data_IF_657465903579
#
_entry.id   IF_657465903579
#
_cell.length_a   1.000
_cell.length_b   1.000
_cell.length_c   1.000
_cell.angle_alpha   90.00
_cell.angle_beta   90.00
_cell.angle_gamma   90.00
#
_symmetry.space_group_name_H-M   'P 1'
#
loop_
_entity.id
_entity.type
_entity.pdbx_description
1 polymer ?
#
# COMPACT_ATOMS: atom_id res chain seq x y z
N UNK A 1 -29.00 96.42 -26.86
CA UNK A 1 -28.63 97.51 -27.16
C UNK A 1 -27.18 98.06 -27.29
N UNK A 2 -25.95 98.36 -28.31
CA UNK A 2 -25.06 98.69 -28.05
C UNK A 2 -24.95 100.14 -28.02
N UNK A 3 -23.65 101.04 -27.99
CA UNK A 3 -22.35 100.13 -28.39
C UNK A 3 -20.86 100.96 -27.53
N UNK A 4 -19.52 100.59 -28.18
CA UNK A 4 -18.82 101.84 -27.68
C UNK A 4 -17.65 101.50 -26.48
N UNK A 5 -15.97 101.80 -26.37
CA UNK A 5 -15.07 102.29 -27.68
C UNK A 5 -13.56 102.31 -27.22
N UNK A 6 -12.71 102.35 -27.69
CA UNK A 6 -11.82 102.76 -28.12
C UNK A 6 -10.52 103.11 -26.93
N UNK A 7 -9.45 102.41 -27.05
CA UNK A 7 -8.18 102.95 -27.09
C UNK A 7 -7.40 103.50 -25.34
N UNK A 8 -6.51 102.92 -25.42
CA UNK A 8 -4.91 103.18 -26.09
C UNK A 8 -3.76 103.56 -24.25
N UNK A 9 -3.03 103.05 -24.09
CA UNK A 9 -1.87 103.67 -23.80
C UNK A 9 -1.86 103.70 -21.82
N UNK A 10 -0.59 103.06 -21.11
CA UNK A 10 1.12 103.54 -21.12
C UNK A 10 1.60 102.47 -19.89
N UNK A 11 2.45 102.04 -19.71
CA UNK A 11 3.70 102.00 -20.59
C UNK A 11 4.96 101.07 -19.84
N UNK A 12 6.07 100.72 -20.10
CA UNK A 12 7.59 100.33 -19.66
C UNK A 12 7.03 99.15 -18.59
N UNK A 13 8.36 98.30 -17.99
CA UNK A 13 9.49 97.87 -19.04
C UNK A 13 10.22 96.48 -18.12
N UNK A 14 11.26 95.88 -18.70
CA UNK A 14 11.93 94.68 -18.65
C UNK A 14 11.91 93.74 -18.53
N UNK A 15 12.03 92.44 -19.61
CA UNK A 15 13.31 91.69 -19.41
C UNK A 15 13.51 90.80 -18.91
N UNK A 16 13.82 89.41 -18.87
CA UNK A 16 14.45 88.96 -20.55
C UNK A 16 14.36 87.49 -20.61
N UNK A 17 13.74 87.34 -22.19
CA UNK A 17 15.25 86.40 -23.24
C UNK A 17 15.31 85.07 -22.09
N UNK A 18 14.73 83.86 -22.31
CA UNK A 18 15.58 83.14 -22.36
C UNK A 18 15.30 82.65 -23.16
N UNK A 19 17.01 81.97 -23.78
CA UNK A 19 17.41 81.18 -24.91
C UNK A 19 17.07 80.16 -24.71
N UNK A 20 16.50 79.04 -25.85
CA UNK A 20 15.96 77.35 -25.65
C UNK A 20 17.56 76.92 -25.73
N UNK A 21 18.12 76.32 -24.65
CA UNK A 21 19.42 75.64 -24.61
C UNK A 21 19.29 74.16 -25.38
N UNK A 22 19.77 74.37 -26.37
CA UNK A 22 19.49 72.98 -27.29
C UNK A 22 20.87 71.80 -26.67
N UNK A 23 21.84 71.98 -25.96
CA UNK A 23 22.43 70.96 -25.34
C UNK A 23 21.65 70.15 -23.93
N UNK A 24 20.40 71.36 -23.54
CA UNK A 24 19.46 70.54 -22.23
C UNK A 24 18.32 69.67 -23.14
N UNK A 25 18.16 69.94 -24.44
CA UNK A 25 17.12 69.12 -25.19
C UNK A 25 17.58 67.97 -25.49
N UNK A 26 19.06 68.32 -25.98
CA UNK A 26 19.97 66.77 -26.12
C UNK A 26 20.61 66.14 -25.02
N UNK A 27 20.77 66.85 -24.04
CA UNK A 27 20.58 66.06 -22.72
C UNK A 27 19.56 65.36 -22.05
N UNK A 28 18.01 65.74 -22.09
CA UNK A 28 16.80 65.44 -21.90
C UNK A 28 16.68 63.78 -22.98
N UNK A 29 16.97 64.13 -24.18
CA UNK A 29 16.52 63.05 -25.19
C UNK A 29 17.60 61.50 -24.76
N UNK A 30 18.86 62.08 -24.06
CA UNK A 30 20.17 61.10 -24.03
C UNK A 30 19.56 60.65 -22.83
N UNK A 31 18.37 61.27 -21.65
CA UNK A 31 18.30 60.51 -19.98
C UNK A 31 17.19 59.79 -20.80
N UNK A 32 16.35 60.44 -21.94
CA UNK A 32 14.93 59.39 -22.12
C UNK A 32 15.25 58.24 -22.75
N UNK A 33 16.39 58.54 -23.80
CA UNK A 33 17.00 57.28 -24.53
C UNK A 33 17.94 56.36 -23.76
N UNK A 34 17.90 56.43 -22.42
CA UNK A 34 18.55 55.70 -21.50
C UNK A 34 19.26 54.35 -21.77
N UNK A 35 20.34 54.28 -22.60
CA UNK A 35 20.97 53.03 -22.41
C UNK A 35 20.38 51.72 -22.56
N UNK A 36 19.97 51.36 -23.65
CA UNK A 36 19.37 49.87 -24.14
C UNK A 36 20.23 48.47 -23.95
N UNK A 37 20.68 48.57 -22.55
CA UNK A 37 21.19 47.35 -22.24
C UNK A 37 19.73 46.56 -22.96
N UNK A 38 20.26 45.63 -23.46
CA UNK A 38 19.35 44.33 -23.51
C UNK A 38 17.99 43.66 -22.86
N UNK A 39 17.70 44.39 -21.93
CA UNK A 39 16.47 43.97 -21.10
C UNK A 39 15.76 42.96 -21.56
N UNK A 40 15.70 41.80 -20.65
CA UNK A 40 14.76 40.29 -21.44
C UNK A 40 13.07 40.87 -22.01
N UNK A 41 12.96 40.93 -23.34
CA UNK A 41 11.50 41.00 -23.30
C UNK A 41 10.40 40.56 -22.66
N UNK A 42 9.60 41.05 -22.21
CA UNK A 42 8.52 40.49 -21.32
C UNK A 42 8.20 39.02 -21.92
N UNK A 43 8.60 38.32 -23.30
CA UNK A 43 8.40 37.15 -23.72
C UNK A 43 9.40 36.07 -22.83
N UNK A 44 10.82 36.91 -22.84
CA UNK A 44 11.87 36.15 -22.22
C UNK A 44 11.83 36.11 -20.94
N UNK A 45 11.25 37.47 -20.03
CA UNK A 45 10.98 37.39 -18.74
C UNK A 45 9.68 36.23 -18.46
N UNK A 46 8.94 35.97 -19.37
CA UNK A 46 7.74 34.99 -19.09
C UNK A 46 8.53 33.37 -19.25
N UNK A 47 9.37 33.53 -20.04
CA UNK A 47 10.16 32.10 -20.43
C UNK A 47 11.28 31.72 -19.40
N UNK A 48 11.86 32.93 -18.29
CA UNK A 48 12.81 32.78 -17.40
C UNK A 48 12.19 32.85 -16.16
N UNK A 49 10.96 33.21 -15.90
CA UNK A 49 9.77 32.71 -14.90
C UNK A 49 9.92 31.60 -14.94
N UNK A 50 9.13 30.85 -16.10
CA UNK A 50 8.38 29.88 -16.40
C UNK A 50 10.01 28.75 -16.55
N UNK A 51 10.95 29.21 -17.13
CA UNK A 51 11.85 27.32 -16.62
C UNK A 51 12.70 27.82 -15.51
N UNK A 52 12.50 29.12 -14.48
CA UNK A 52 12.86 29.09 -13.06
C UNK A 52 12.03 28.20 -12.23
N UNK A 53 10.29 28.30 -12.90
CA UNK A 53 9.65 27.52 -12.29
C UNK A 53 9.53 25.92 -11.86
N UNK A 54 9.66 25.87 -13.64
CA UNK A 54 10.01 24.19 -14.05
C UNK A 54 11.61 23.82 -13.40
N UNK A 55 12.55 24.60 -13.00
CA UNK A 55 14.08 24.11 -12.69
C UNK A 55 13.42 24.09 -10.80
N UNK A 56 12.78 24.67 -10.43
CA UNK A 56 12.35 24.43 -9.14
C UNK A 56 11.29 23.69 -8.70
N UNK A 57 10.31 23.13 -9.62
CA UNK A 57 9.73 21.82 -9.35
C UNK A 57 10.26 20.94 -9.55
N UNK A 58 11.61 20.89 -10.56
CA UNK A 58 12.68 19.86 -10.60
C UNK A 58 13.19 19.38 -9.89
N UNK A 59 13.94 20.30 -9.24
CA UNK A 59 14.63 20.83 -7.74
C UNK A 59 13.80 19.92 -6.66
N UNK A 60 12.54 20.12 -6.46
CA UNK A 60 11.28 20.09 -5.61
C UNK A 60 11.09 18.33 -5.68
N UNK A 61 11.47 18.02 -7.33
CA UNK A 61 10.66 16.36 -7.76
C UNK A 61 12.19 15.62 -7.19
N UNK A 62 13.06 16.21 -7.78
CA UNK A 62 14.14 15.66 -7.42
C UNK A 62 14.88 15.07 -6.02
N UNK A 63 14.45 16.42 -5.23
CA UNK A 63 14.82 16.50 -3.30
C UNK A 63 13.54 15.21 -2.98
N UNK A 64 12.13 15.27 -3.89
CA UNK A 64 10.96 14.36 -3.08
C UNK A 64 11.62 12.73 -3.41
N UNK A 65 11.93 12.45 -4.77
CA UNK A 65 12.82 11.20 -5.13
C UNK A 65 14.02 11.05 -4.27
N UNK A 66 14.89 12.16 -3.71
CA UNK A 66 15.78 11.70 -3.49
C UNK A 66 15.53 11.14 -1.61
N UNK A 67 14.51 12.27 -1.12
CA UNK A 67 14.36 12.19 0.26
C UNK A 67 12.97 10.53 0.64
N UNK A 68 11.96 10.29 -0.64
CA UNK A 68 11.70 9.00 -0.80
C UNK A 68 12.68 7.72 -1.28
N UNK A 69 13.61 8.04 -1.62
CA UNK A 69 14.96 7.62 -2.25
C UNK A 69 15.80 6.86 -0.77
N UNK A 70 15.91 7.98 -0.06
CA UNK A 70 16.66 7.74 1.65
C UNK A 70 15.67 6.96 2.44
N UNK A 71 14.53 7.65 2.34
CA UNK A 71 13.73 6.95 3.49
C UNK A 71 13.52 5.25 3.32
N UNK A 72 13.51 4.86 2.12
CA UNK A 72 13.14 3.33 1.39
C UNK A 72 14.76 2.75 1.75
N UNK A 73 15.97 3.44 1.54
CA UNK A 73 16.84 2.80 1.94
C UNK A 73 17.03 3.18 3.26
N UNK A 74 16.54 3.79 4.42
CA UNK A 74 16.35 4.09 5.42
C UNK A 74 15.78 2.79 5.76
N UNK A 75 14.38 2.22 5.31
CA UNK A 75 13.96 1.61 5.75
C UNK A 75 14.01 -0.20 5.14
N UNK A 76 14.97 0.24 4.18
CA UNK A 76 15.86 -1.36 4.04
C UNK A 76 16.54 -1.59 4.51
N UNK A 77 17.52 -0.47 5.11
CA UNK A 77 18.88 -0.74 6.16
C UNK A 77 18.34 -0.88 7.68
N UNK A 78 17.15 -0.22 7.67
CA UNK A 78 16.36 -0.81 8.99
C UNK A 78 15.65 -1.85 8.97
N UNK A 79 14.99 -2.68 7.77
CA UNK A 79 15.02 -4.33 7.50
C UNK A 79 15.94 -5.15 7.80
N UNK A 80 17.50 -4.60 7.05
CA UNK A 80 18.58 -5.29 7.31
C UNK A 80 19.75 -5.09 8.57
N UNK A 81 19.29 -4.71 9.11
CA UNK A 81 19.93 -4.26 10.37
C UNK A 81 18.77 -4.93 11.38
N UNK A 82 17.66 -5.61 11.53
CA UNK A 82 17.02 -6.78 12.05
C UNK A 82 17.94 -8.13 11.77
N UNK A 83 17.78 -8.38 13.25
CA UNK A 83 18.46 -9.83 12.91
C UNK A 83 17.87 -10.75 12.09
N UNK A 84 18.20 -11.78 11.37
CA UNK A 84 17.32 -12.55 10.17
C UNK A 84 16.09 -13.38 10.69
N UNK A 85 14.92 -12.69 10.43
CA UNK A 85 13.86 -13.29 10.61
C UNK A 85 14.11 -14.91 11.44
N UNK A 86 14.02 -15.08 12.37
CA UNK A 86 14.36 -17.38 12.33
C UNK A 86 13.28 -18.01 11.85
N UNK A 87 13.62 -18.54 10.55
CA UNK A 87 12.13 -18.83 9.67
C UNK A 87 11.70 -20.32 10.48
N UNK A 88 10.73 -20.30 11.20
CA UNK A 88 10.31 -21.40 11.48
C UNK A 88 9.46 -22.02 10.20
N UNK A 89 10.20 -23.00 9.61
CA UNK A 89 9.52 -23.64 8.61
C UNK A 89 9.49 -25.41 8.67
N UNK A 90 8.81 -25.69 10.12
CA UNK A 90 8.48 -26.70 10.47
C UNK A 90 7.01 -26.90 9.45
N UNK A 91 6.51 -27.47 8.40
CA UNK A 91 5.55 -27.81 7.80
C UNK A 91 4.39 -28.89 8.45
N UNK A 92 3.38 -28.18 8.47
CA UNK A 92 2.23 -28.34 9.03
C UNK A 92 1.31 -28.81 7.87
N UNK A 93 0.91 -30.55 7.79
CA UNK A 93 0.17 -30.97 6.83
C UNK A 93 -1.12 -30.50 7.47
N UNK A 94 -2.38 -30.48 6.08
CA UNK A 94 -3.35 -30.39 6.19
C UNK A 94 -4.02 -32.32 6.84
N UNK A 95 -4.69 -31.89 7.81
CA UNK A 95 -5.72 -33.05 7.79
C UNK A 95 -6.34 -34.04 7.08
N UNK A 96 -6.59 -35.41 6.83
CA UNK A 96 -7.65 -36.16 5.80
C UNK A 96 -8.76 -35.63 5.66
N UNK A 97 -9.27 -34.92 7.21
CA UNK A 97 -10.52 -34.18 6.29
C UNK A 97 -10.22 -33.06 5.72
N UNK A 98 -9.39 -32.46 6.09
CA UNK A 98 -9.47 -31.23 5.04
C UNK A 98 -8.97 -31.13 3.69
N UNK A 99 -8.49 -32.24 3.21
CA UNK A 99 -8.07 -33.15 2.25
C UNK A 99 -9.40 -33.79 1.69
N UNK A 100 -10.21 -33.83 1.88
CA UNK A 100 -11.30 -34.99 1.43
C UNK A 100 -12.93 -33.74 1.62
N UNK A 101 -13.48 -34.00 0.31
CA UNK A 101 -14.52 -33.58 0.20
C UNK A 101 -15.58 -33.03 1.05
N UNK A 102 -15.56 -31.82 1.34
CA UNK A 102 -16.69 -30.91 2.56
C UNK A 102 -17.81 -30.75 1.98
N UNK A 103 -19.41 -30.74 2.07
CA UNK A 103 -19.87 -29.63 1.88
C UNK A 103 -20.43 -28.64 2.49
N UNK A 104 -20.81 -27.27 2.00
CA UNK A 104 -20.12 -26.40 2.33
C UNK A 104 -21.45 -25.61 1.87
N UNK A 105 -22.41 -25.89 0.66
CA UNK A 105 -24.29 -25.36 0.32
C UNK A 105 -24.22 -26.51 0.20
N UNK A 106 -26.01 -26.62 -0.24
CA UNK A 106 -26.46 -27.67 -1.19
C UNK A 106 -25.78 -27.57 -2.55
N UNK A 107 -25.64 -28.96 -2.99
CA UNK A 107 -24.93 -29.41 -4.24
C UNK A 107 -23.42 -29.02 -4.27
N UNK A 108 -22.78 -27.95 -3.40
CA UNK A 108 -21.56 -27.36 -3.60
C UNK A 108 -20.47 -27.93 -2.93
N UNK A 109 -19.28 -29.12 -2.90
CA UNK A 109 -18.42 -29.05 -2.33
C UNK A 109 -16.75 -28.32 -2.59
N UNK A 110 -16.14 -28.43 -1.43
CA UNK A 110 -14.62 -27.89 -1.45
C UNK A 110 -13.92 -29.28 -0.50
N UNK A 111 -12.68 -29.11 -1.39
CA UNK A 111 -11.56 -29.23 -0.63
C UNK A 111 -10.35 -29.02 -0.26
N UNK A 112 -9.06 -29.12 -0.03
CA UNK A 112 -8.07 -28.28 0.57
C UNK A 112 -6.60 -28.96 0.05
N UNK A 113 -6.11 -28.51 -0.79
CA UNK A 113 -4.51 -29.21 -1.15
C UNK A 113 -3.26 -27.87 -0.53
N UNK A 114 -2.14 -28.29 0.33
CA UNK A 114 -1.16 -27.24 -0.28
C UNK A 114 -0.23 -27.42 -0.93
N UNK A 115 0.23 -26.04 -1.51
CA UNK A 115 1.36 -26.01 -2.65
C UNK A 115 2.20 -27.15 -2.67
N UNK A 116 2.04 -27.82 -4.08
CA UNK A 116 2.98 -28.95 -4.43
C UNK A 116 4.24 -28.89 -5.36
N UNK A 117 4.72 -27.46 -5.47
CA UNK A 117 5.14 -27.22 -7.14
C UNK A 117 5.18 -27.08 -7.87
N UNK A 118 3.89 -27.18 -8.25
CA UNK A 118 3.42 -27.45 -9.89
C UNK A 118 2.64 -26.00 -10.39
N UNK A 119 3.69 -25.79 -11.48
CA UNK A 119 2.92 -24.75 -12.52
C UNK A 119 1.66 -24.25 -12.74
N UNK A 120 0.67 -25.06 -12.92
CA UNK A 120 -0.54 -24.88 -13.11
C UNK A 120 -1.05 -24.80 -12.18
N UNK A 121 -0.50 -24.80 -10.72
CA UNK A 121 -0.99 -24.21 -9.51
C UNK A 121 -0.43 -22.68 -9.70
N UNK A 122 0.96 -22.57 -9.92
CA UNK A 122 1.50 -21.41 -9.91
C UNK A 122 0.64 -20.43 -10.90
N UNK A 123 -0.03 -20.74 -11.49
CA UNK A 123 -0.47 -20.16 -12.86
C UNK A 123 -2.03 -19.85 -12.25
N UNK A 124 -2.59 -20.43 -11.57
CA UNK A 124 -3.73 -20.46 -11.10
C UNK A 124 -3.64 -19.15 -10.26
N UNK A 125 -3.25 -19.14 -9.06
CA UNK A 125 -2.78 -17.92 -7.84
C UNK A 125 -2.17 -17.11 -8.67
N UNK A 126 -1.52 -17.38 -9.38
CA UNK A 126 -0.92 -15.70 -10.04
C UNK A 126 -2.03 -14.93 -10.66
N UNK A 127 -2.77 -15.63 -11.79
CA UNK A 127 -4.29 -15.49 -12.30
C UNK A 127 -5.40 -15.03 -11.58
N UNK A 128 -5.65 -15.59 -10.18
CA UNK A 128 -6.74 -15.47 -9.16
C UNK A 128 -6.71 -13.78 -8.69
N UNK A 129 -5.09 -13.63 -7.85
CA UNK A 129 -4.63 -12.75 -7.14
C UNK A 129 -4.65 -11.39 -8.58
N UNK A 130 -4.14 -11.80 -9.35
CA UNK A 130 -4.61 -10.43 -10.61
C UNK A 130 -5.54 -9.75 -10.92
N UNK A 131 -7.12 -11.13 -10.71
CA UNK A 131 -7.81 -10.81 -11.34
C UNK A 131 -8.38 -10.08 -10.28
N UNK A 132 -8.52 -10.50 -9.00
CA UNK A 132 -9.20 -10.07 -7.81
C UNK A 132 -8.36 -9.27 -6.92
N UNK A 133 -7.20 -9.00 -6.42
CA UNK A 133 -6.75 -8.05 -6.46
C UNK A 133 -5.92 -6.68 -6.93
N UNK A 134 -6.88 -5.50 -5.76
CA UNK A 134 -5.91 -4.14 -6.77
C UNK A 134 -4.30 -4.12 -6.98
N UNK A 135 -3.88 -4.49 -6.54
CA UNK A 135 -2.03 -4.68 -6.48
C UNK A 135 -1.41 -5.47 -7.39
N UNK A 136 -0.41 -5.05 -8.07
CA UNK A 136 0.29 -5.49 -9.12
C UNK A 136 1.53 -6.09 -8.42
N UNK A 137 1.52 -7.87 -8.04
CA UNK A 137 2.31 -8.79 -7.41
C UNK A 137 3.22 -9.09 -8.24
N UNK A 138 4.72 -9.24 -7.64
CA UNK A 138 5.62 -9.61 -9.50
C UNK A 138 5.84 -11.16 -9.03
N UNK A 139 6.24 -12.03 -10.05
CA UNK A 139 6.42 -13.43 -9.77
C UNK A 139 7.13 -14.28 -8.80
N UNK A 140 8.44 -12.76 -8.43
CA UNK A 140 9.11 -12.77 -7.30
C UNK A 140 8.43 -13.24 -5.86
N UNK A 141 7.59 -12.16 -5.94
CA UNK A 141 6.49 -12.24 -4.28
C UNK A 141 6.05 -13.75 -4.13
N UNK A 142 5.47 -13.99 -5.32
CA UNK A 142 4.98 -15.15 -4.97
C UNK A 142 5.67 -16.57 -5.03
N UNK A 143 7.61 -16.63 -5.15
CA UNK A 143 8.55 -17.72 -5.17
C UNK A 143 8.30 -17.59 -3.89
N UNK A 144 8.67 -16.21 -3.24
CA UNK A 144 8.97 -15.85 -1.55
C UNK A 144 8.11 -16.48 -0.82
N UNK A 145 6.88 -16.60 -1.21
CA UNK A 145 5.67 -16.98 -0.01
C UNK A 145 6.01 -18.73 -0.51
N UNK A 146 5.73 -19.37 -1.27
CA UNK A 146 5.92 -21.22 -1.78
C UNK A 146 7.12 -21.90 -1.79
N UNK A 147 8.23 -20.93 -1.72
CA UNK A 147 9.22 -21.78 -1.10
C UNK A 147 9.64 -21.70 0.44
N UNK A 148 9.06 -20.19 1.02
CA UNK A 148 9.08 -20.66 2.26
C UNK A 148 8.32 -20.80 2.97
N UNK A 149 7.13 -20.82 2.67
CA UNK A 149 5.97 -21.77 3.55
C UNK A 149 5.29 -22.02 2.58
N UNK A 150 4.99 -23.16 1.87
CA UNK A 150 4.39 -24.17 0.30
C UNK A 150 3.01 -24.48 1.46
N UNK A 151 3.15 -24.87 2.88
CA UNK A 151 2.13 -25.38 3.48
C UNK A 151 1.30 -24.17 3.76
N UNK A 152 1.59 -22.88 4.28
CA UNK A 152 0.87 -22.02 4.36
C UNK A 152 0.35 -21.33 2.69
N UNK A 153 0.19 -21.96 1.66
CA UNK A 153 0.31 -21.68 0.80
C UNK A 153 -1.15 -22.66 0.44
N UNK A 154 -2.28 -22.38 0.31
CA UNK A 154 -3.98 -23.38 0.50
C UNK A 154 -4.34 -23.07 -0.80
N UNK A 155 -4.72 -24.19 -1.89
CA UNK A 155 -5.45 -23.76 -2.88
C UNK A 155 -6.94 -24.78 -2.49
N UNK A 156 -7.99 -24.12 -2.99
CA UNK A 156 -9.37 -24.19 -2.81
C UNK A 156 -9.76 -25.24 -4.16
N UNK A 157 -10.30 -26.14 -3.79
CA UNK A 157 -10.91 -27.04 -5.14
C UNK A 157 -12.55 -27.10 -4.74
N UNK A 158 -13.26 -27.03 -5.54
CA UNK A 158 -14.81 -27.00 -5.60
C UNK A 158 -15.26 -27.59 -6.94
N UNK A 159 -16.45 -28.51 -6.62
CA UNK A 159 -17.08 -29.48 -7.21
C UNK A 159 -18.73 -28.66 -7.14
N UNK A 160 -19.55 -28.98 -8.20
CA UNK A 160 -21.01 -28.72 -8.03
C UNK A 160 -21.77 -30.20 -7.99
N UNK A 161 -22.20 -30.80 -7.27
CA UNK A 161 -22.72 -32.72 -7.65
C UNK A 161 -23.99 -32.60 -6.93
N UNK A 162 -24.78 -33.55 -7.18
CA UNK A 162 -25.98 -33.64 -6.21
C UNK A 162 -25.72 -34.86 -5.29
N UNK A 163 -24.46 -35.24 -5.17
CA UNK A 163 -23.53 -36.84 -4.29
C UNK A 163 -22.44 -36.29 -3.97
N UNK A 164 -21.77 -36.93 -2.50
CA UNK A 164 -20.63 -36.04 -2.38
C UNK A 164 -19.86 -37.04 -2.98
N UNK A 165 -18.40 -35.96 -3.75
CA UNK A 165 -17.90 -36.92 -5.01
C UNK A 165 -16.73 -37.78 -4.29
N UNK A 166 -16.47 -38.65 -5.48
CA UNK A 166 -15.00 -39.21 -4.80
C UNK A 166 -14.01 -38.78 -4.50
N UNK A 167 -12.83 -39.11 -3.62
CA UNK A 167 -11.40 -38.96 -3.47
C UNK A 167 -10.49 -38.48 -4.89
N UNK A 168 -11.01 -39.37 -5.72
CA UNK A 168 -10.61 -39.22 -7.13
C UNK A 168 -10.78 -38.08 -8.10
N UNK A 169 -12.02 -37.73 -7.85
CA UNK A 169 -12.57 -36.58 -8.59
C UNK A 169 -11.89 -34.45 -8.17
N UNK A 170 -11.01 -34.31 -9.21
CA UNK A 170 -9.57 -33.16 -9.37
C UNK A 170 -10.40 -32.15 -8.63
N UNK A 171 -11.41 -31.54 -9.26
CA UNK A 171 -12.30 -30.51 -9.04
C UNK A 171 -11.90 -28.86 -9.83
N UNK A 172 -12.40 -27.94 -9.71
CA UNK A 172 -12.27 -26.92 -10.14
C UNK A 172 -10.89 -26.15 -9.28
N UNK A 173 -10.27 -25.28 -9.22
CA UNK A 173 -9.75 -24.19 -8.77
C UNK A 173 -10.35 -23.21 -8.68
N UNK A 174 -11.22 -22.83 -6.76
CA UNK A 174 -12.06 -21.68 -6.67
C UNK A 174 -11.51 -20.55 -5.52
N UNK A 175 -10.03 -20.69 -5.07
CA UNK A 175 -10.18 -19.68 -4.52
C UNK A 175 -8.37 -20.06 -3.45
N UNK A 176 -7.66 -19.29 -3.23
CA UNK A 176 -6.48 -19.24 -2.81
C UNK A 176 -6.17 -18.31 -1.95
N UNK A 177 -5.06 -18.91 -1.00
CA UNK A 177 -4.72 -17.66 -0.05
C UNK A 177 -2.99 -18.54 0.36
N UNK A 178 -2.56 -17.39 0.18
CA UNK A 178 -1.21 -17.46 0.42
C UNK A 178 -0.34 -16.60 1.86
N UNK A 179 0.31 -17.07 2.71
CA UNK A 179 0.53 -16.69 3.82
C UNK A 179 2.18 -17.20 4.32
N UNK A 180 2.37 -16.67 5.32
CA UNK A 180 3.95 -17.04 6.17
C UNK A 180 4.09 -16.90 7.48
N UNK A 181 5.23 -17.26 8.11
CA UNK A 181 5.40 -17.35 9.46
C UNK A 181 6.90 -16.71 9.63
N UNK A 182 6.78 -15.49 10.40
CA UNK A 182 8.12 -14.85 10.98
C UNK A 182 8.19 -14.30 12.33
N UNK A 183 9.78 -14.26 12.34
CA UNK A 183 9.67 -14.11 14.05
C UNK A 183 10.71 -12.66 14.00
N UNK A 184 10.43 -11.84 13.95
CA UNK A 184 11.05 -10.60 13.86
C UNK A 184 12.99 -10.27 14.75
N UNK A 185 12.84 -11.23 16.00
CA UNK A 185 13.70 -11.01 16.87
C UNK A 185 13.24 -12.00 17.78
N UNK A 186 14.69 -12.67 18.45
CA UNK A 186 14.51 -13.67 19.50
C UNK A 186 13.79 -13.18 20.61
N UNK A 187 12.88 -14.04 21.21
CA UNK A 187 12.19 -13.38 22.43
C UNK A 187 11.16 -12.65 21.95
N UNK A 188 10.73 -12.04 20.77
CA UNK A 188 9.71 -11.29 19.64
C UNK A 188 8.68 -12.57 19.42
N UNK A 189 7.35 -12.02 19.62
CA UNK A 189 6.16 -12.45 19.27
C UNK A 189 6.73 -13.42 17.64
N UNK A 190 6.27 -14.60 17.61
CA UNK A 190 6.00 -15.55 16.22
C UNK A 190 4.52 -15.13 15.44
N UNK A 191 4.46 -14.46 14.33
CA UNK A 191 3.75 -13.97 13.66
C UNK A 191 3.29 -14.89 12.58
N UNK A 192 2.15 -15.25 12.40
CA UNK A 192 1.79 -15.36 11.25
C UNK A 192 0.97 -14.21 10.34
N UNK A 193 1.20 -14.02 9.57
CA UNK A 193 0.72 -12.85 8.37
C UNK A 193 -0.26 -13.86 7.07
N UNK A 194 -1.24 -13.10 7.28
CA UNK A 194 -1.91 -13.44 5.73
C UNK A 194 -1.87 -12.08 4.78
N UNK A 195 -1.24 -12.60 3.28
CA UNK A 195 -0.57 -11.73 2.77
C UNK A 195 -1.76 -11.37 1.84
N UNK A 196 -2.39 -12.84 0.87
CA UNK A 196 -3.06 -12.56 0.12
C UNK A 196 -4.33 -14.10 -0.13
N UNK A 197 -5.18 -13.24 -0.09
CA UNK A 197 -6.48 -14.44 -0.34
C UNK A 197 -7.57 -13.93 -0.97
N UNK A 198 -7.98 -14.54 -2.58
CA UNK A 198 -9.28 -14.55 -3.13
C UNK A 198 -10.38 -15.69 -3.32
N UNK A 199 -11.46 -15.91 -3.75
CA UNK A 199 -12.23 -16.80 -3.87
C UNK A 199 -12.94 -16.21 -5.17
N UNK A 200 -12.96 -17.10 -6.16
CA UNK A 200 -13.63 -17.06 -7.52
C UNK A 200 -15.14 -16.65 -7.63
N UNK A 201 -15.91 -15.86 -8.20
CA UNK A 201 -16.74 -15.21 -7.75
C UNK A 201 -18.28 -16.13 -7.54
N UNK A 202 -18.12 -17.25 -8.66
CA UNK A 202 -19.22 -18.11 -8.43
C UNK A 202 -19.42 -19.12 -7.18
N UNK A 203 -18.22 -19.20 -6.28
CA UNK A 203 -17.78 -19.46 -5.51
C UNK A 203 -18.24 -19.06 -3.47
N UNK A 204 -18.10 -17.67 -4.41
CA UNK A 204 -18.87 -16.53 -3.32
C UNK A 204 -20.18 -16.52 -2.36
N UNK A 205 -20.24 -16.64 -1.25
CA UNK A 205 -21.80 -16.96 -0.49
C UNK A 205 -21.56 -17.84 0.09
N UNK A 206 -21.06 -18.52 -0.21
CA UNK A 206 -20.85 -20.25 0.72
C UNK A 206 -20.00 -20.19 1.87
N UNK A 207 -19.37 -19.14 2.31
CA UNK A 207 -18.42 -18.86 3.63
C UNK A 207 -17.00 -19.44 3.46
N UNK A 208 -16.86 -19.66 1.98
CA UNK A 208 -15.49 -20.11 1.39
C UNK A 208 -14.34 -19.49 1.83
N UNK A 209 -14.00 -18.08 1.69
CA UNK A 209 -13.28 -17.21 2.21
C UNK A 209 -13.12 -17.42 3.88
N UNK A 210 -14.26 -16.81 4.77
CA UNK A 210 -14.06 -17.37 6.04
C UNK A 210 -13.26 -18.47 6.40
N UNK A 211 -13.94 -19.84 5.92
CA UNK A 211 -12.78 -21.54 5.74
C UNK A 211 -11.63 -21.23 5.53
N UNK A 212 -11.18 -20.37 4.20
CA UNK A 212 -9.65 -20.15 4.00
C UNK A 212 -8.57 -20.01 4.98
N UNK A 213 -9.44 -18.74 5.52
CA UNK A 213 -8.64 -17.88 6.50
C UNK A 213 -8.87 -18.48 8.06
N UNK A 214 -9.77 -19.04 8.58
CA UNK A 214 -9.91 -19.87 9.82
C UNK A 214 -8.73 -21.31 9.45
N UNK A 215 -8.68 -21.82 8.02
CA UNK A 215 -7.73 -22.87 8.41
C UNK A 215 -6.65 -22.51 8.47
N UNK A 216 -6.13 -21.60 7.68
CA UNK A 216 -4.85 -20.68 7.80
C UNK A 216 -4.50 -20.37 8.89
N UNK A 217 -5.31 -19.87 10.14
CA UNK A 217 -5.19 -19.21 11.17
C UNK A 217 -4.94 -20.99 12.10
N UNK A 218 -5.93 -21.94 11.78
CA UNK A 218 -5.34 -22.97 12.45
C UNK A 218 -4.14 -23.69 12.20
N UNK A 219 -3.66 -23.89 10.76
CA UNK A 219 -2.02 -24.02 10.63
C UNK A 219 -1.08 -23.31 11.33
N UNK A 220 -0.94 -21.84 11.27
CA UNK A 220 -0.69 -20.65 11.85
C UNK A 220 -0.15 -21.21 13.84
N UNK A 221 -1.48 -21.92 14.08
CA UNK A 221 -1.72 -21.48 15.52
C UNK A 221 -0.68 -23.58 15.79
N UNK A 222 -0.95 -23.90 14.84
CA UNK A 222 -0.06 -25.17 14.95
C UNK A 222 1.14 -25.37 15.13
N UNK A 223 1.84 -23.71 13.93
CA UNK A 223 3.27 -23.65 13.94
C UNK A 223 3.55 -22.85 15.66
N UNK A 224 2.83 -22.91 16.25
CA UNK A 224 2.97 -22.00 17.56
C UNK A 224 2.90 -20.38 17.54
N UNK A 225 2.39 -20.01 16.55
CA UNK A 225 1.86 -18.50 16.60
C UNK A 225 1.60 -18.02 17.28
N UNK A 226 1.89 -16.90 18.31
CA UNK A 226 1.37 -16.32 19.43
C UNK A 226 0.40 -14.68 18.10
N UNK A 227 0.07 -14.83 17.73
CA UNK A 227 -0.73 -13.64 16.66
C UNK A 227 -0.46 -13.76 15.07
N UNK A 228 -1.68 -13.48 14.29
CA UNK A 228 -1.97 -13.45 13.08
C UNK A 228 -2.56 -12.02 12.96
N UNK A 229 -1.55 -11.55 11.64
CA UNK A 229 -1.89 -9.72 11.31
C UNK A 229 -2.71 -10.26 9.67
N UNK A 230 -2.96 -9.10 9.21
CA UNK A 230 -3.22 -8.81 7.79
C UNK A 230 -3.58 -6.77 7.41
N UNK A 231 -3.79 -6.83 6.56
CA UNK A 231 -4.14 -5.56 5.92
C UNK A 231 -5.18 -5.66 5.05
N UNK A 232 -5.96 -4.79 5.04
CA UNK A 232 -7.02 -4.64 3.82
C UNK A 232 -8.05 -3.55 3.70
N UNK A 233 -8.27 -2.82 2.54
CA UNK A 233 -8.55 -1.37 2.16
C UNK A 233 -9.76 -1.19 3.09
N UNK A 234 -9.66 0.09 4.10
CA UNK A 234 -10.32 0.65 4.80
C UNK A 234 -12.15 0.79 4.26
N UNK A 235 -11.97 0.82 2.86
CA UNK A 235 -13.39 0.55 1.61
C UNK A 235 -14.03 -0.71 1.52
N UNK A 236 -13.41 -2.27 1.92
CA UNK A 236 -13.41 -3.41 1.56
C UNK A 236 -14.26 -3.94 3.28
N UNK A 237 -15.86 -3.28 3.47
CA UNK A 237 -16.66 -3.62 4.06
C UNK A 237 -16.94 -5.35 3.93
N UNK A 238 -16.91 -5.95 3.28
CA UNK A 238 -16.98 -7.15 3.03
C UNK A 238 -15.87 -8.41 3.83
N UNK A 239 -14.46 -7.72 2.97
CA UNK A 239 -13.39 -8.22 3.61
C UNK A 239 -13.57 -7.77 5.28
N UNK A 240 -13.42 -6.61 5.79
CA UNK A 240 -13.98 -6.08 7.28
C UNK A 240 -14.94 -6.94 7.85
N UNK A 241 -16.06 -7.73 7.39
CA UNK A 241 -16.84 -8.36 7.83
C UNK A 241 -16.57 -9.40 8.14
N UNK A 242 -15.49 -10.01 7.40
CA UNK A 242 -15.33 -11.67 7.37
C UNK A 242 -14.31 -11.87 8.58
N UNK A 243 -12.89 -10.53 8.28
CA UNK A 243 -12.04 -10.78 9.32
C UNK A 243 -13.47 -10.46 10.91
N UNK A 244 -13.42 -9.22 11.00
CA UNK A 244 -13.85 -8.91 12.36
C UNK A 244 -14.97 -10.11 12.36
N UNK A 245 -15.57 -11.11 12.06
CA UNK A 245 -16.41 -12.35 12.41
C UNK A 245 -15.36 -12.61 12.64
N UNK A 246 -14.07 -13.38 12.53
CA UNK A 246 -13.23 -14.53 12.61
C UNK A 246 -12.48 -13.97 14.01
N UNK A 247 -12.93 -13.07 14.27
CA UNK A 247 -12.46 -12.32 15.82
C UNK A 247 -10.81 -11.41 16.03
N UNK A 248 -10.74 -11.17 14.44
CA UNK A 248 -9.72 -10.24 14.34
C UNK A 248 -10.24 -8.92 14.94
N UNK A 249 -9.52 -8.33 15.06
CA UNK A 249 -9.62 -6.31 15.88
C UNK A 249 -8.85 -6.02 15.22
N UNK A 250 -9.59 -4.30 14.63
CA UNK A 250 -8.62 -3.34 13.96
C UNK A 250 -7.39 -2.63 15.11
N UNK A 251 -6.03 -3.25 14.50
CA UNK A 251 -5.17 -2.27 15.92
C UNK A 251 -4.38 -1.36 14.89
N UNK A 252 -4.54 -0.63 13.60
CA UNK A 252 -3.18 0.15 13.35
C UNK A 252 -4.42 0.86 12.08
N UNK A 253 -4.45 2.08 12.10
CA UNK A 253 -4.89 3.15 10.41
C UNK A 253 -3.60 3.20 9.56
N UNK A 254 -3.35 2.95 8.61
CA UNK A 254 -2.29 3.06 7.67
C UNK A 254 -2.70 4.05 6.80
N UNK A 255 -2.48 5.05 6.81
CA UNK A 255 -2.84 6.18 5.36
C UNK A 255 -2.09 6.17 4.32
N UNK A 256 -3.21 6.20 3.35
CA UNK A 256 -2.25 5.85 1.76
C UNK A 256 -1.06 4.29 1.64
N UNK A 257 -1.84 3.96 2.08
CA UNK A 257 -1.05 2.26 2.09
C UNK A 257 -0.50 1.95 1.01
N UNK A 258 -2.11 1.36 -0.06
CA UNK A 258 -2.08 0.96 -1.22
C UNK A 258 -1.31 1.67 -2.40
N UNK A 259 -1.10 1.19 -3.16
CA UNK A 259 -0.64 1.68 -4.55
C UNK A 259 -1.49 3.30 -5.31
N UNK A 260 -3.19 2.70 -5.03
CA UNK A 260 -3.74 3.74 -5.37
C UNK A 260 -4.20 5.08 -4.52
N UNK A 261 -3.09 4.87 -3.33
CA UNK A 261 -2.87 5.64 -2.39
C UNK A 261 -4.42 5.45 -1.63
N UNK A 262 -5.13 4.27 -1.53
CA UNK A 262 -6.35 4.30 -0.62
C UNK A 262 -5.83 3.72 0.97
N UNK A 263 -6.05 4.38 2.06
CA UNK A 263 -6.20 3.59 2.92
C UNK A 263 -6.84 2.07 3.69
N UNK A 264 -5.28 2.14 4.20
CA UNK A 264 -5.86 0.69 5.19
C UNK A 264 -6.01 0.88 6.31
N UNK A 265 -6.73 -0.20 6.76
CA UNK A 265 -6.68 -1.08 8.87
C UNK A 265 -5.85 -2.17 8.17
N UNK A 266 -5.01 -2.23 9.21
CA UNK A 266 -4.35 -3.92 10.09
C UNK A 266 -4.90 -4.22 11.11
N UNK A 267 -5.71 -5.48 10.79
CA UNK A 267 -6.04 -6.25 12.02
C UNK A 267 -5.37 -7.40 12.22
N UNK A 268 -5.78 -7.17 13.46
CA UNK A 268 -5.29 -8.87 14.26
C UNK A 268 -5.73 -9.36 14.86
N UNK A 269 -5.46 -10.86 15.23
CA UNK A 269 -5.94 -12.02 15.68
C UNK A 269 -4.95 -12.48 16.79
N UNK A 270 -4.96 -12.52 18.06
CA UNK A 270 -4.38 -13.21 18.73
C UNK A 270 -4.62 -14.42 19.17
N UNK A 271 -3.67 -15.64 18.76
CA UNK A 271 -3.38 -17.38 19.52
C UNK A 271 -3.20 -17.60 20.57
N UNK A 272 -2.32 -16.76 21.27
CA UNK A 272 -2.15 -17.49 22.78
C UNK A 272 -2.89 -15.89 23.78
N UNK A 273 -2.78 -16.30 24.79
CA UNK A 273 -3.28 -14.84 25.58
C UNK A 273 -2.30 -13.91 25.65
N UNK A 274 -2.75 -12.64 25.93
CA UNK A 274 -2.00 -11.35 26.00
C UNK A 274 -1.05 -11.49 27.54
N UNK A 275 -1.12 -12.41 28.25
CA UNK A 275 -0.37 -12.16 29.43
C UNK A 275 -0.27 -13.67 28.99
N UNK A 276 1.67 -13.64 29.32
CA UNK A 276 1.90 -14.90 29.80
C UNK A 276 1.70 -15.88 30.78
N UNK A 277 1.52 -17.04 30.71
CA UNK A 277 1.29 -17.56 31.73
C UNK A 277 2.26 -17.39 32.80
N UNK A 278 2.80 -17.30 34.04
CA UNK A 278 3.93 -17.20 34.73
C UNK A 278 4.94 -18.49 34.78
N UNK A 279 5.60 -19.07 34.47
CA UNK A 279 6.77 -20.14 34.41
C UNK A 279 6.75 -21.02 35.82
N UNK A 280 5.57 -20.80 37.06
CA UNK A 280 5.21 -21.02 37.73
C UNK A 280 3.89 -21.75 37.71
N UNK A 281 3.49 -21.75 36.38
CA UNK A 281 1.99 -22.25 36.33
C UNK A 281 2.62 -23.07 35.60
N UNK A 282 3.21 -23.25 34.68
CA UNK A 282 3.40 -24.36 33.71
C UNK A 282 4.56 -25.42 34.10
N UNK A 283 5.06 -25.03 34.98
CA UNK A 283 5.75 -25.94 36.18
C UNK A 283 5.15 -26.27 37.14
N UNK A 284 3.79 -26.34 37.41
CA UNK A 284 2.66 -27.39 38.22
C UNK A 284 1.60 -28.25 37.10
N UNK A 285 1.78 -27.99 36.15
CA UNK A 285 0.95 -28.50 34.93
C UNK A 285 1.64 -29.58 34.30
N UNK A 286 2.61 -29.39 34.12
CA UNK A 286 3.81 -30.28 33.93
C UNK A 286 4.06 -31.92 35.32
N UNK A 287 4.37 -30.82 36.36
CA UNK A 287 4.32 -31.92 37.36
C UNK A 287 3.44 -32.68 38.06
N UNK A 288 1.95 -32.40 37.73
CA UNK A 288 0.63 -33.15 37.79
C UNK A 288 0.47 -33.97 36.39
N UNK A 289 0.81 -33.77 35.67
CA UNK A 289 0.64 -34.70 34.55
C UNK A 289 1.70 -36.18 34.54
N UNK A 290 2.73 -35.65 35.81
CA UNK A 290 3.24 -36.83 36.05
C UNK A 290 3.36 -37.71 37.16
N UNK A 291 2.37 -36.94 38.03
CA UNK A 291 1.51 -37.68 39.32
C UNK A 291 0.51 -38.75 39.03
N UNK A 292 -0.02 -38.76 37.83
CA UNK A 292 -1.04 -39.80 37.36
C UNK A 292 -0.36 -40.92 36.21
#
# INVERSE_FOLDING_TARGET
>A
MPPKTTNKKSNKAVARRDHFDEAAIDALVKAIEGKAKKGTTKVQRKQKDSKSIMTATEAQNHMLAEQMRNAFLAQMKEQAAMPDPTYINVPVPLTEEQKNWQEVAPNKYIRYEQFQGSDEEMNFIVKLFTEELTEPYSSFTYQYFVFGWPDLCITAYGVESEAKPEASVTGEKVGAVVSRVTRKRAGMPLRGYVAMFAVVPAFRGFRLGSRLVSLTVELMRKKDCDEVYLETPTSNDRALGLYLNLGFVKTKFLPRYYLDHSDAVRLKLWLKDAVPKSVAEDMKEEAQEKEE
#
